data_IF_395494160780
#
_entry.id   IF_395494160780
#
_cell.length_a   1.000
_cell.length_b   1.000
_cell.length_c   1.000
_cell.angle_alpha   90.00
_cell.angle_beta   90.00
_cell.angle_gamma   90.00
#
_symmetry.space_group_name_H-M   'P 1'
#
loop_
_entity.id
_entity.type
_entity.pdbx_description
1 polymer ?
#
# COMPACT_ATOMS: atom_id res chain seq x y z
N UNK A 1 5.64 13.97 0.31
CA UNK A 1 6.30 14.59 -0.43
C UNK A 1 5.59 14.14 -2.18
N UNK A 2 4.91 14.97 -2.43
CA UNK A 2 4.20 14.36 -3.72
C UNK A 2 5.23 14.72 -5.03
N UNK A 3 4.91 13.43 -6.00
CA UNK A 3 5.75 12.95 -6.88
C UNK A 3 5.80 14.51 -7.63
N UNK A 4 5.51 15.34 -7.90
CA UNK A 4 5.27 16.62 -8.71
C UNK A 4 5.87 17.50 -7.85
N UNK A 5 6.46 17.83 -6.68
CA UNK A 5 7.15 18.69 -5.80
C UNK A 5 8.80 18.65 -6.03
N UNK A 6 8.95 20.21 -6.00
CA UNK A 6 10.67 20.38 -6.01
C UNK A 6 11.10 19.56 -4.86
N UNK A 7 10.80 19.00 -3.76
CA UNK A 7 11.54 18.33 -2.60
C UNK A 7 11.41 16.94 -3.37
N UNK A 8 10.67 16.57 -3.70
CA UNK A 8 11.08 14.84 -4.69
C UNK A 8 11.93 14.85 -5.46
N UNK A 9 12.08 15.79 -6.48
CA UNK A 9 12.90 15.89 -6.87
C UNK A 9 14.61 16.24 -6.42
N UNK A 10 14.93 16.98 -5.94
CA UNK A 10 16.07 16.97 -4.83
C UNK A 10 16.03 15.94 -4.37
N UNK A 11 14.98 14.94 -3.24
CA UNK A 11 15.36 14.18 -2.73
C UNK A 11 15.85 12.97 -3.69
N UNK A 12 15.07 12.44 -4.97
CA UNK A 12 15.61 11.41 -6.10
C UNK A 12 16.95 11.84 -6.53
N UNK A 13 17.53 12.97 -6.84
CA UNK A 13 18.84 12.98 -7.18
C UNK A 13 19.73 13.14 -5.84
N UNK A 14 19.52 13.20 -4.65
CA UNK A 14 20.79 12.59 -3.38
C UNK A 14 20.66 11.45 -3.27
N UNK A 15 19.61 10.86 -3.07
CA UNK A 15 19.52 9.17 -3.28
C UNK A 15 20.41 8.34 -4.59
N UNK A 16 19.85 8.86 -5.57
CA UNK A 16 20.65 8.52 -6.75
C UNK A 16 22.96 8.47 -6.43
N UNK A 17 22.42 10.15 -6.25
CA UNK A 17 23.87 10.68 -5.73
C UNK A 17 24.42 8.86 -5.26
N UNK A 18 23.87 8.99 -4.24
CA UNK A 18 24.22 8.46 -2.69
C UNK A 18 24.78 7.08 -2.91
N UNK A 19 23.74 6.28 -4.05
CA UNK A 19 23.54 4.54 -4.25
C UNK A 19 25.03 4.71 -5.02
N UNK A 20 25.20 5.80 -6.28
CA UNK A 20 26.54 5.71 -6.87
C UNK A 20 27.73 5.58 -5.92
N UNK A 21 27.97 6.37 -4.65
CA UNK A 21 28.95 6.34 -4.23
C UNK A 21 29.31 5.15 -3.54
N UNK A 22 28.36 4.48 -2.94
CA UNK A 22 28.25 3.62 -1.98
C UNK A 22 28.73 2.02 -2.73
N UNK A 23 29.99 1.61 -2.98
CA UNK A 23 30.38 0.54 -3.40
C UNK A 23 30.30 -0.59 -2.95
N UNK A 24 29.74 -1.46 -2.08
CA UNK A 24 28.99 -2.28 -1.65
C UNK A 24 27.11 -2.43 -1.81
N UNK A 25 27.34 -3.88 -2.66
CA UNK A 25 25.88 -3.78 -3.10
C UNK A 25 24.87 -3.62 -2.01
N UNK A 26 24.91 -4.73 -1.41
CA UNK A 26 24.48 -5.03 0.27
C UNK A 26 23.84 -3.39 0.66
N UNK A 27 24.54 -2.79 1.08
CA UNK A 27 24.58 -1.00 1.50
C UNK A 27 23.70 -0.86 0.60
N UNK A 28 23.79 -0.71 -0.74
CA UNK A 28 23.06 0.03 -1.90
C UNK A 28 21.63 -0.54 -1.27
N UNK A 29 21.31 -1.49 -1.70
CA UNK A 29 19.80 -2.49 -1.39
C UNK A 29 19.08 -1.74 -0.35
N UNK A 30 19.72 -1.65 1.05
CA UNK A 30 19.18 -1.85 1.88
C UNK A 30 19.06 0.14 2.37
N UNK A 31 19.92 0.89 1.46
CA UNK A 31 19.90 2.30 1.38
C UNK A 31 18.41 2.78 0.60
N UNK A 32 18.19 1.56 -0.38
CA UNK A 32 17.06 2.14 -1.67
C UNK A 32 15.73 1.59 -0.47
N UNK A 33 15.68 0.60 -0.06
CA UNK A 33 14.41 0.26 0.60
C UNK A 33 14.09 1.20 2.04
N UNK A 34 15.37 1.48 2.59
CA UNK A 34 15.20 2.68 3.67
C UNK A 34 14.67 4.58 2.76
N UNK A 35 15.33 4.46 1.55
CA UNK A 35 14.86 5.66 0.67
C UNK A 35 13.62 5.37 0.71
N UNK A 36 13.31 4.40 -0.16
CA UNK A 36 11.49 4.27 -0.62
C UNK A 36 10.55 4.25 0.67
N UNK A 37 10.87 3.13 2.45
CA UNK A 37 10.43 4.10 3.23
C UNK A 37 10.08 5.13 3.62
N UNK A 38 10.81 5.65 3.74
CA UNK A 38 11.38 7.01 4.11
C UNK A 38 9.72 7.82 3.64
N UNK A 39 10.37 7.97 2.09
CA UNK A 39 9.33 8.97 0.48
C UNK A 39 7.84 8.66 1.22
N UNK A 40 7.28 7.43 1.07
CA UNK A 40 6.01 7.17 1.57
C UNK A 40 5.83 7.77 2.77
N UNK A 41 6.30 7.31 3.87
CA UNK A 41 6.00 7.38 5.36
C UNK A 41 5.96 9.61 5.17
N UNK A 42 6.90 10.18 4.36
CA UNK A 42 6.82 11.40 4.44
C UNK A 42 5.56 11.87 3.56
N UNK A 43 4.85 11.13 2.89
CA UNK A 43 3.85 11.44 2.03
C UNK A 43 2.31 10.92 2.92
N UNK A 44 2.34 9.86 2.96
CA UNK A 44 1.37 9.16 4.68
C UNK A 44 1.47 8.35 5.06
N UNK A 45 1.82 8.15 6.17
CA UNK A 45 2.68 7.29 7.36
C UNK A 45 1.44 6.17 7.29
N UNK A 46 0.39 6.55 6.53
CA UNK A 46 -0.55 5.40 6.24
C UNK A 46 -0.25 4.64 5.40
N UNK A 47 0.17 4.67 4.38
CA UNK A 47 0.35 4.17 3.13
C UNK A 47 1.63 3.09 3.47
N UNK A 48 2.32 3.36 4.68
CA UNK A 48 3.64 2.57 4.97
C UNK A 48 3.10 1.30 5.51
N UNK A 49 1.78 1.39 6.60
CA UNK A 49 1.37 0.35 7.26
C UNK A 49 0.56 -0.72 6.06
N UNK A 50 -0.08 -0.03 5.05
CA UNK A 50 -0.57 -1.03 3.86
C UNK A 50 0.36 -1.54 3.02
N UNK A 51 1.39 -0.74 2.51
CA UNK A 51 2.89 -1.63 2.61
C UNK A 51 3.20 -2.57 2.86
N UNK A 52 3.44 -2.69 4.15
CA UNK A 52 4.53 -3.84 4.86
C UNK A 52 3.02 -4.53 4.77
N UNK A 53 1.73 -4.41 5.63
CA UNK A 53 0.59 -5.21 5.22
C UNK A 53 0.32 -5.95 4.04
N UNK A 54 0.46 -5.60 2.28
CA UNK A 54 0.34 -5.80 1.59
C UNK A 54 1.56 -6.94 1.30
N UNK A 55 3.25 -6.52 1.22
CA UNK A 55 4.16 -7.58 1.29
C UNK A 55 3.97 -8.50 2.05
N UNK A 56 3.20 -8.41 3.12
CA UNK A 56 3.82 -9.68 4.40
C UNK A 56 2.40 -10.76 3.90
N UNK A 57 1.03 -9.96 3.37
CA UNK A 57 0.40 -10.61 3.12
C UNK A 57 0.75 -11.57 1.68
N UNK A 58 1.30 -11.42 0.54
CA UNK A 58 1.21 -11.33 -1.01
C UNK A 58 2.56 -12.79 -0.31
N UNK A 59 3.70 -12.41 0.64
CA UNK A 59 4.44 -13.55 0.97
C UNK A 59 4.15 -15.20 1.41
N UNK A 60 3.31 -14.20 2.03
CA UNK A 60 2.19 -15.40 2.95
C UNK A 60 1.86 -16.32 2.18
N UNK A 61 1.22 -16.11 1.33
CA UNK A 61 -0.02 -16.03 0.29
C UNK A 61 1.09 -17.28 -0.96
N UNK A 62 1.98 -16.27 -1.57
CA UNK A 62 2.90 -17.21 -2.34
C UNK A 62 3.56 -18.27 -1.30
N UNK A 63 4.10 -18.43 -0.33
CA UNK A 63 4.53 -19.50 0.71
C UNK A 63 3.41 -20.24 0.35
N UNK A 64 2.25 -20.19 1.17
CA UNK A 64 1.26 -21.41 1.12
C UNK A 64 0.62 -22.16 -0.53
N UNK A 65 1.21 -20.74 -1.59
CA UNK A 65 1.12 -21.87 -3.02
C UNK A 65 2.24 -22.33 -3.35
N UNK A 66 3.46 -22.29 -2.90
CA UNK A 66 4.17 -22.95 -3.25
C UNK A 66 4.18 -24.05 -2.23
N UNK A 67 3.67 -24.38 -0.92
CA UNK A 67 3.17 -25.35 -0.51
C UNK A 67 2.41 -26.53 -0.45
N UNK A 68 1.31 -25.83 -1.01
CA UNK A 68 0.41 -26.52 -1.29
C UNK A 68 0.59 -27.84 -2.35
N UNK A 69 0.33 -28.81 -1.92
CA UNK A 69 0.57 -30.15 -2.98
C UNK A 69 -1.02 -30.46 -3.46
N UNK A 70 -2.25 -29.85 -3.64
CA UNK A 70 -2.90 -29.93 -4.56
C UNK A 70 -3.50 -28.79 -5.29
N UNK A 71 -3.55 -29.33 -6.38
CA UNK A 71 -4.38 -28.02 -7.47
C UNK A 71 -5.35 -27.23 -6.83
N UNK A 72 -6.02 -28.00 -6.24
CA UNK A 72 -7.18 -27.26 -5.60
C UNK A 72 -7.00 -26.30 -4.49
N UNK A 73 -5.94 -26.67 -3.37
CA UNK A 73 -5.40 -25.41 -2.48
C UNK A 73 -4.58 -24.71 -2.63
N UNK A 74 -3.99 -24.73 -4.28
CA UNK A 74 -2.72 -23.99 -4.39
C UNK A 74 -4.40 -22.57 -5.07
N UNK A 75 -5.13 -23.13 -5.88
CA UNK A 75 -6.41 -22.64 -6.48
C UNK A 75 -6.81 -21.64 -4.95
N UNK A 76 -7.42 -21.93 -4.18
CA UNK A 76 -7.53 -21.38 -2.98
C UNK A 76 -6.94 -20.18 -2.18
N UNK A 77 -5.35 -20.32 -2.19
CA UNK A 77 -4.57 -19.51 -2.02
C UNK A 77 -4.36 -18.08 -2.99
N UNK A 78 -4.56 -18.94 -4.56
CA UNK A 78 -4.75 -17.43 -5.57
C UNK A 78 -5.90 -16.51 -5.61
N UNK A 79 -6.95 -17.04 -4.93
CA UNK A 79 -7.91 -16.25 -5.06
C UNK A 79 -8.11 -15.67 -3.75
N UNK A 80 -8.02 -16.25 -3.14
CA UNK A 80 -7.68 -15.34 -1.65
C UNK A 80 -6.33 -14.19 -1.55
N UNK A 81 -5.69 -14.32 -2.41
CA UNK A 81 -3.98 -13.08 -3.22
C UNK A 81 -4.81 -12.15 -3.83
N UNK A 82 -5.52 -12.56 -4.75
CA UNK A 82 -6.27 -11.57 -5.57
C UNK A 82 -7.99 -10.96 -4.78
N UNK A 83 -8.42 -11.73 -3.82
CA UNK A 83 -9.29 -10.85 -3.14
C UNK A 83 -9.24 -10.06 -2.02
N UNK A 84 -7.91 -10.33 -1.96
CA UNK A 84 -6.82 -9.09 -0.91
C UNK A 84 -6.68 -7.98 -1.83
N UNK A 85 -6.23 -8.34 -3.08
CA UNK A 85 -5.53 -7.14 -3.70
C UNK A 85 -6.79 -6.18 -4.45
N UNK A 86 -7.66 -6.85 -4.79
CA UNK A 86 -9.10 -6.51 -5.20
C UNK A 86 -9.65 -5.71 -4.46
N UNK A 87 -10.17 -6.42 -2.85
CA UNK A 87 -10.91 -5.97 -2.17
C UNK A 87 -9.99 -4.47 -1.42
N UNK A 88 -8.55 -4.54 -1.09
CA UNK A 88 -7.61 -3.32 -0.71
C UNK A 88 -7.92 -2.36 -1.79
N UNK A 89 -8.11 -2.26 -3.55
CA UNK A 89 -8.09 -1.72 -4.26
C UNK A 89 -9.98 -1.19 -4.50
N UNK A 90 -10.37 -2.06 -3.68
CA UNK A 90 -11.94 -1.50 -3.75
C UNK A 90 -12.62 -0.83 -2.92
N UNK A 91 -11.91 -1.23 -1.44
CA UNK A 91 -11.85 -0.34 -0.29
C UNK A 91 -10.97 0.95 -0.78
N UNK A 92 -10.35 1.40 -1.08
CA UNK A 92 -9.71 2.60 -1.17
C UNK A 92 -10.16 3.95 -2.53
N UNK A 93 -10.78 2.58 -3.70
CA UNK A 93 -11.31 3.41 -4.15
C UNK A 93 -12.54 3.79 -4.40
N UNK A 94 -13.64 3.07 -3.25
CA UNK A 94 -15.20 2.76 -3.06
C UNK A 94 -15.62 3.34 -2.14
N UNK A 95 -14.65 3.99 -0.52
CA UNK A 95 -15.15 3.51 0.80
C UNK A 95 -15.16 5.09 0.84
N UNK A 96 -15.25 6.21 -0.24
CA UNK A 96 -15.87 7.58 -0.07
C UNK A 96 -16.97 8.00 -0.27
N UNK A 97 -17.11 7.13 -1.55
CA UNK A 97 -18.29 7.00 -2.22
C UNK A 97 -19.20 6.32 -1.86
N UNK A 98 -18.96 4.98 -0.80
CA UNK A 98 -20.14 4.59 -0.08
C UNK A 98 -20.11 5.70 1.50
N UNK A 99 -19.52 5.96 2.05
CA UNK A 99 -19.98 6.44 3.07
C UNK A 99 -20.48 7.94 2.83
N UNK A 100 -20.10 8.33 1.56
CA UNK A 100 -20.94 9.81 0.70
C UNK A 100 -22.72 9.22 0.81
N UNK A 101 -23.27 8.03 0.47
CA UNK A 101 -24.07 7.70 -0.07
C UNK A 101 -25.03 7.31 1.61
N UNK A 102 -23.98 6.55 2.41
CA UNK A 102 -24.65 6.52 3.87
C UNK A 102 -24.99 7.66 4.72
N UNK A 103 -24.47 8.76 4.17
CA UNK A 103 -24.04 10.23 4.54
C UNK A 103 -25.32 11.31 4.68
N UNK A 104 -25.79 10.68 3.36
CA UNK A 104 -27.02 11.52 2.30
C UNK A 104 -28.24 10.43 2.64
N UNK A 105 -28.19 9.20 3.26
CA UNK A 105 -29.17 8.41 3.67
C UNK A 105 -29.93 9.08 4.96
N UNK A 106 -28.40 9.62 5.62
CA UNK A 106 -28.79 9.61 7.19
C UNK A 106 -28.73 10.47 6.99
N UNK A 107 -28.96 12.00 6.73
CA UNK A 107 -29.57 13.23 6.01
C UNK A 107 -30.78 12.97 6.43
N UNK A 108 -31.29 12.08 5.34
CA UNK A 108 -32.54 11.93 4.84
C UNK A 108 -33.58 11.77 6.04
N UNK A 109 -33.13 10.84 6.96
CA UNK A 109 -33.80 9.95 8.50
C UNK A 109 -33.29 10.94 9.59
N UNK A 110 -33.26 11.62 9.43
CA UNK A 110 -32.73 13.03 10.49
C UNK A 110 -31.36 12.56 11.52
N UNK A 111 -30.69 11.06 11.35
CA UNK A 111 -29.50 11.53 11.79
C UNK A 111 -28.31 12.11 11.66
N UNK A 112 -28.37 13.02 12.73
CA UNK A 112 -27.57 14.18 12.86
C UNK A 112 -25.92 13.84 12.92
N UNK A 113 -25.87 12.60 12.56
CA UNK A 113 -24.23 12.11 12.76
C UNK A 113 -23.59 12.36 11.04
N UNK A 114 -22.61 12.72 10.53
CA UNK A 114 -22.61 12.87 9.26
C UNK A 114 -20.67 11.81 9.78
N UNK A 115 -20.63 10.91 9.13
CA UNK A 115 -19.35 10.11 9.12
C UNK A 115 -18.27 11.07 8.27
N UNK A 116 -17.29 11.54 8.93
CA UNK A 116 -16.21 12.06 7.86
C UNK A 116 -15.98 10.57 6.85
N UNK A 117 -15.15 11.70 5.36
CA UNK A 117 -14.67 11.21 4.40
C UNK A 117 -13.18 10.70 5.30
N UNK A 118 -12.50 9.61 4.24
CA UNK A 118 -11.33 8.99 4.63
C UNK A 118 -9.86 10.18 4.05
#
# INVERSE_FOLDING_TARGET
MLFNTIDFVIFFFLVVGIITILKYRRFQHIFIIFASVFFLYYTNSYLVVILIFTILFHYYIGRQIYKADSKDGKKIFLIAGLAGSLGLLGFFKYADFAIAQFNIFGNFVDLGSEIPLL
#
